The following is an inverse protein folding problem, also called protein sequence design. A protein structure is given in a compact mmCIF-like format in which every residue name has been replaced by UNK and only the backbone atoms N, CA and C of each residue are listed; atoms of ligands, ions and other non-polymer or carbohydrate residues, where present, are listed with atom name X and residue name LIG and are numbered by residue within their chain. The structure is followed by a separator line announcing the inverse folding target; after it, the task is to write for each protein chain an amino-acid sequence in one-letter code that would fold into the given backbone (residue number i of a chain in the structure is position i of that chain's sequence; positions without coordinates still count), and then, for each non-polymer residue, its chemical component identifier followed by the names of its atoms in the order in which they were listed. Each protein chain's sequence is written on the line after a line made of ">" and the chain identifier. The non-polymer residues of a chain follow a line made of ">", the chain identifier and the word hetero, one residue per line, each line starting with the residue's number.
data_IF_801675668680
#
_entry.id   IF_801675668680
#
_cell.length_a   1.000
_cell.length_b   1.000
_cell.length_c   1.000
_cell.angle_alpha   90.00
_cell.angle_beta   90.00
_cell.angle_gamma   90.00
#
_symmetry.space_group_name_H-M   'P 1'
#
loop_
_entity.id
_entity.type
_entity.pdbx_description
1 polymer ?
2 polymer ?
#
# COMPACT_ATOMS: atom_id res chain seq x y z
N UNK A 2 13.36 -1.20 -9.40
CA UNK A 2 14.09 -2.19 -10.21
C UNK A 2 14.90 -1.50 -11.30
N UNK A 3 15.55 -2.28 -12.15
CA UNK A 3 16.29 -1.73 -13.28
C UNK A 3 15.32 -1.35 -14.39
N UNK A 4 14.76 -0.15 -14.27
CA UNK A 4 13.79 0.33 -15.23
C UNK A 4 12.84 1.30 -14.57
N UNK A 5 11.87 0.77 -13.85
CA UNK A 5 10.98 1.59 -13.06
C UNK A 5 11.67 2.00 -11.76
N UNK A 6 11.49 3.26 -11.37
CA UNK A 6 12.20 3.79 -10.23
C UNK A 6 11.28 3.97 -9.03
N UNK A 7 11.90 4.31 -7.92
CA UNK A 7 11.19 4.62 -6.70
C UNK A 7 11.56 6.02 -6.24
N UNK A 8 12.63 6.52 -6.84
CA UNK A 8 13.11 7.86 -6.60
C UNK A 8 13.74 8.40 -7.87
N UNK A 9 13.38 9.62 -8.22
CA UNK A 9 13.87 10.24 -9.44
C UNK A 9 13.87 11.76 -9.29
N UNK A 10 15.03 12.40 -9.52
CA UNK A 10 15.21 13.85 -9.34
C UNK A 10 14.38 14.69 -10.31
N UNK A 11 14.41 14.32 -11.58
CA UNK A 11 13.71 15.06 -12.62
C UNK A 11 12.20 14.97 -12.42
N UNK A 12 11.78 13.84 -11.88
CA UNK A 12 10.36 13.62 -11.59
C UNK A 12 9.99 14.35 -10.30
N UNK A 13 8.98 15.25 -10.35
CA UNK A 13 8.51 15.97 -9.17
C UNK A 13 8.26 15.06 -7.98
N UNK A 14 8.70 15.52 -6.82
CA UNK A 14 8.52 14.77 -5.60
C UNK A 14 8.71 15.66 -4.40
N UNK A 15 7.86 16.66 -4.28
CA UNK A 15 7.95 17.62 -3.20
C UNK A 15 7.36 17.06 -1.92
N UNK A 16 7.61 17.72 -0.82
CA UNK A 16 7.07 17.30 0.45
C UNK A 16 5.88 18.15 0.84
N UNK A 17 4.70 17.58 0.78
CA UNK A 17 3.52 18.29 1.24
C UNK A 17 2.99 17.69 2.53
N UNK A 18 2.01 18.36 3.13
CA UNK A 18 1.40 17.92 4.38
C UNK A 18 0.73 16.56 4.19
N UNK A 19 -0.10 16.44 3.16
CA UNK A 19 -0.79 15.19 2.87
C UNK A 19 0.20 14.04 2.69
N UNK A 20 1.28 14.31 1.94
CA UNK A 20 2.29 13.30 1.65
C UNK A 20 2.92 12.77 2.94
N UNK A 21 3.45 13.69 3.74
CA UNK A 21 4.10 13.31 4.99
C UNK A 21 3.09 12.73 5.97
N UNK A 22 1.86 13.24 5.90
CA UNK A 22 0.78 12.77 6.74
C UNK A 22 0.55 11.29 6.55
N UNK A 23 0.15 10.89 5.34
CA UNK A 23 -0.26 9.51 5.12
C UNK A 23 0.89 8.55 5.36
N UNK A 24 2.10 9.04 5.12
CA UNK A 24 3.30 8.23 5.29
C UNK A 24 3.46 7.79 6.74
N UNK A 25 3.48 8.75 7.65
CA UNK A 25 3.68 8.45 9.06
C UNK A 25 2.38 8.13 9.77
N UNK A 26 1.30 8.70 9.30
CA UNK A 26 0.01 8.57 9.96
C UNK A 26 -0.76 7.34 9.48
N UNK A 27 -1.01 7.28 8.17
CA UNK A 27 -1.92 6.27 7.64
C UNK A 27 -1.25 4.91 7.52
N UNK A 28 -0.26 4.80 6.63
CA UNK A 28 0.36 3.51 6.37
C UNK A 28 1.13 2.99 7.57
N UNK A 29 1.78 3.89 8.32
CA UNK A 29 2.54 3.48 9.48
C UNK A 29 1.63 2.93 10.59
N UNK A 30 0.41 3.45 10.68
CA UNK A 30 -0.54 2.93 11.66
C UNK A 30 -1.21 1.66 11.13
N UNK A 31 -1.48 1.62 9.82
CA UNK A 31 -1.94 0.40 9.16
C UNK A 31 -0.94 -0.71 9.44
N UNK A 32 0.33 -0.33 9.38
CA UNK A 32 1.43 -1.23 9.65
C UNK A 32 1.38 -1.80 11.07
N UNK A 33 0.96 -0.99 12.03
CA UNK A 33 1.01 -1.37 13.43
C UNK A 33 -0.12 -2.33 13.81
N UNK A 34 -1.02 -2.58 12.88
CA UNK A 34 -2.09 -3.55 13.11
C UNK A 34 -1.52 -4.96 13.09
N UNK A 35 -1.85 -5.74 14.11
CA UNK A 35 -1.28 -7.08 14.27
C UNK A 35 -1.91 -8.06 13.30
N UNK A 36 -2.90 -7.60 12.56
CA UNK A 36 -3.51 -8.42 11.52
C UNK A 36 -2.95 -8.03 10.16
N UNK A 37 -2.11 -7.00 10.15
CA UNK A 37 -1.51 -6.50 8.92
C UNK A 37 -0.16 -7.14 8.68
N UNK A 38 0.15 -8.16 9.46
CA UNK A 38 1.45 -8.81 9.39
C UNK A 38 1.72 -9.53 8.04
N UNK A 39 0.70 -10.12 7.34
CA UNK A 39 0.95 -10.76 6.05
C UNK A 39 1.23 -9.74 4.95
N UNK A 40 1.08 -8.46 5.28
CA UNK A 40 1.31 -7.39 4.33
C UNK A 40 2.61 -6.68 4.65
N UNK A 41 3.43 -7.31 5.49
CA UNK A 41 4.72 -6.75 5.87
C UNK A 41 5.77 -7.07 4.81
N UNK A 42 5.43 -7.95 3.88
CA UNK A 42 6.38 -8.40 2.88
C UNK A 42 5.87 -8.12 1.48
N UNK A 43 6.68 -7.41 0.68
CA UNK A 43 6.31 -7.04 -0.69
C UNK A 43 6.31 -8.23 -1.63
N UNK A 44 5.49 -8.18 -2.66
CA UNK A 44 5.45 -9.23 -3.67
C UNK A 44 6.68 -9.16 -4.56
N UNK A 45 7.71 -9.90 -4.16
CA UNK A 45 8.93 -10.03 -4.94
C UNK A 45 8.77 -11.17 -5.94
N UNK A 46 7.67 -11.93 -5.76
CA UNK A 46 7.32 -13.08 -6.60
C UNK A 46 8.17 -14.30 -6.27
N UNK A 47 9.47 -14.11 -6.12
CA UNK A 47 10.35 -15.22 -5.80
C UNK A 47 10.29 -15.53 -4.31
N UNK A 48 10.51 -14.50 -3.49
CA UNK A 48 10.54 -14.65 -2.04
C UNK A 48 9.29 -15.34 -1.49
N UNK A 49 8.12 -14.81 -1.86
CA UNK A 49 6.85 -15.33 -1.37
C UNK A 49 6.31 -16.43 -2.30
N UNK A 50 7.07 -16.71 -3.36
CA UNK A 50 6.72 -17.74 -4.33
C UNK A 50 5.34 -17.50 -4.96
N UNK A 51 5.17 -16.32 -5.55
CA UNK A 51 3.94 -15.96 -6.22
C UNK A 51 4.21 -15.64 -7.70
N UNK A 52 4.36 -16.67 -8.54
CA UNK A 52 4.72 -16.49 -9.96
C UNK A 52 3.54 -16.08 -10.83
N UNK A 53 2.37 -16.62 -10.54
CA UNK A 53 1.17 -16.32 -11.31
C UNK A 53 0.48 -15.07 -10.79
N UNK A 54 1.02 -14.55 -9.69
CA UNK A 54 0.55 -13.30 -9.10
C UNK A 54 0.65 -12.16 -10.12
N UNK A 55 1.74 -12.17 -10.87
CA UNK A 55 2.03 -11.12 -11.84
C UNK A 55 1.18 -11.27 -13.11
N UNK A 56 0.32 -12.28 -13.12
CA UNK A 56 -0.51 -12.54 -14.28
C UNK A 56 -1.97 -12.22 -13.99
N UNK A 57 -2.42 -12.60 -12.80
CA UNK A 57 -3.82 -12.37 -12.42
C UNK A 57 -4.00 -10.99 -11.81
N UNK A 58 -3.15 -10.63 -10.86
CA UNK A 58 -3.26 -9.36 -10.18
C UNK A 58 -2.64 -8.25 -11.03
N UNK A 59 -3.37 -7.15 -11.18
CA UNK A 59 -2.96 -6.06 -12.05
C UNK A 59 -1.71 -5.36 -11.50
N UNK A 60 -1.81 -4.87 -10.28
CA UNK A 60 -0.68 -4.21 -9.64
C UNK A 60 -0.34 -4.92 -8.32
N UNK A 61 0.55 -5.93 -8.38
CA UNK A 61 1.01 -6.67 -7.20
C UNK A 61 1.71 -5.76 -6.19
N UNK A 62 0.94 -5.23 -5.25
CA UNK A 62 1.46 -4.34 -4.23
C UNK A 62 0.92 -4.74 -2.87
N UNK A 63 1.52 -4.19 -1.84
CA UNK A 63 1.21 -4.57 -0.47
C UNK A 63 1.25 -3.35 0.43
N UNK A 64 2.17 -3.32 1.39
CA UNK A 64 2.30 -2.17 2.26
C UNK A 64 3.74 -1.69 2.29
N UNK A 65 4.66 -2.60 1.96
CA UNK A 65 6.06 -2.26 1.98
C UNK A 65 6.46 -1.56 0.71
N UNK A 66 5.68 -1.78 -0.33
CA UNK A 66 5.90 -1.14 -1.61
C UNK A 66 5.33 0.27 -1.60
N UNK A 67 4.14 0.40 -1.01
CA UNK A 67 3.51 1.71 -0.85
C UNK A 67 4.42 2.63 -0.04
N UNK A 68 4.87 2.14 1.10
CA UNK A 68 5.71 2.93 1.98
C UNK A 68 7.07 3.21 1.33
N UNK A 69 7.49 2.35 0.40
CA UNK A 69 8.77 2.54 -0.27
C UNK A 69 8.73 3.78 -1.17
N UNK A 70 7.65 3.93 -1.92
CA UNK A 70 7.47 5.09 -2.77
C UNK A 70 7.24 6.35 -1.94
N UNK A 71 6.62 6.18 -0.77
CA UNK A 71 6.35 7.29 0.11
C UNK A 71 7.62 7.84 0.74
N UNK A 72 8.44 6.95 1.29
CA UNK A 72 9.67 7.35 1.97
C UNK A 72 10.71 7.86 0.98
N UNK A 73 10.55 7.47 -0.28
CA UNK A 73 11.46 7.89 -1.33
C UNK A 73 10.88 9.10 -2.08
N UNK A 74 9.76 9.60 -1.60
CA UNK A 74 9.10 10.78 -2.17
C UNK A 74 8.84 10.60 -3.66
N UNK A 75 8.18 9.51 -4.02
CA UNK A 75 7.92 9.22 -5.42
C UNK A 75 6.89 10.17 -6.01
N UNK A 76 5.83 10.42 -5.28
CA UNK A 76 4.78 11.30 -5.74
C UNK A 76 5.01 12.73 -5.31
N UNK A 77 4.02 13.54 -5.56
CA UNK A 77 4.00 14.92 -5.14
C UNK A 77 3.27 15.02 -3.81
N UNK A 78 2.15 14.32 -3.74
CA UNK A 78 1.30 14.35 -2.57
C UNK A 78 0.66 12.97 -2.36
N UNK A 79 0.00 12.80 -1.22
CA UNK A 79 -0.55 11.50 -0.84
C UNK A 79 -1.72 11.10 -1.73
N UNK A 80 -2.22 12.03 -2.52
CA UNK A 80 -3.33 11.77 -3.41
C UNK A 80 -2.96 10.72 -4.47
N UNK A 81 -1.67 10.64 -4.78
CA UNK A 81 -1.18 9.68 -5.76
C UNK A 81 -1.00 8.31 -5.13
N UNK A 82 -0.83 8.30 -3.81
CA UNK A 82 -0.68 7.07 -3.05
C UNK A 82 -2.02 6.37 -2.89
N UNK A 83 -3.09 7.15 -3.02
CA UNK A 83 -4.45 6.62 -2.92
C UNK A 83 -4.68 5.55 -3.98
N UNK A 84 -3.87 5.58 -5.03
CA UNK A 84 -3.96 4.60 -6.10
C UNK A 84 -3.41 3.26 -5.65
N UNK A 85 -2.16 3.25 -5.20
CA UNK A 85 -1.48 2.03 -4.82
C UNK A 85 -2.09 1.44 -3.56
N UNK A 86 -2.50 2.31 -2.64
CA UNK A 86 -3.16 1.88 -1.42
C UNK A 86 -4.46 1.14 -1.74
N UNK A 87 -5.18 1.64 -2.72
CA UNK A 87 -6.47 1.06 -3.12
C UNK A 87 -6.26 -0.32 -3.74
N UNK A 88 -5.21 -0.45 -4.53
CA UNK A 88 -4.93 -1.70 -5.22
C UNK A 88 -4.48 -2.79 -4.25
N UNK A 89 -3.66 -2.43 -3.26
CA UNK A 89 -3.14 -3.40 -2.29
C UNK A 89 -4.29 -4.17 -1.63
N UNK A 90 -5.39 -3.49 -1.35
CA UNK A 90 -6.52 -4.09 -0.68
C UNK A 90 -7.32 -4.97 -1.65
N UNK A 91 -7.55 -4.46 -2.85
CA UNK A 91 -8.34 -5.17 -3.85
C UNK A 91 -7.61 -6.43 -4.31
N UNK A 92 -6.30 -6.29 -4.48
CA UNK A 92 -5.43 -7.39 -4.88
C UNK A 92 -5.67 -8.63 -4.00
N UNK A 93 -5.73 -8.42 -2.69
CA UNK A 93 -5.95 -9.51 -1.75
C UNK A 93 -7.33 -10.12 -1.93
N UNK A 94 -8.33 -9.26 -2.17
CA UNK A 94 -9.71 -9.70 -2.31
C UNK A 94 -9.90 -10.53 -3.58
N UNK A 95 -9.09 -10.23 -4.59
CA UNK A 95 -9.21 -10.91 -5.89
C UNK A 95 -8.47 -12.24 -5.91
N UNK A 96 -7.18 -12.20 -5.58
CA UNK A 96 -6.35 -13.39 -5.65
C UNK A 96 -6.78 -14.41 -4.60
N UNK A 97 -7.10 -13.94 -3.42
CA UNK A 97 -7.46 -14.81 -2.32
C UNK A 97 -8.97 -14.94 -2.19
N UNK A 98 -9.43 -16.05 -1.67
CA UNK A 98 -10.85 -16.29 -1.48
C UNK A 98 -11.37 -15.49 -0.30
N UNK A 99 -12.66 -15.11 -0.32
CA UNK A 99 -13.28 -14.30 0.74
C UNK A 99 -13.31 -15.00 2.10
N UNK A 100 -12.94 -16.27 2.12
CA UNK A 100 -12.90 -17.04 3.36
C UNK A 100 -11.48 -17.19 3.88
N UNK A 101 -10.53 -16.52 3.22
CA UNK A 101 -9.13 -16.62 3.62
C UNK A 101 -8.83 -15.67 4.77
N UNK A 102 -7.80 -16.00 5.53
CA UNK A 102 -7.41 -15.22 6.69
C UNK A 102 -6.91 -13.85 6.28
N UNK A 103 -6.13 -13.83 5.19
CA UNK A 103 -5.58 -12.57 4.69
C UNK A 103 -6.70 -11.62 4.28
N UNK A 104 -7.77 -12.16 3.71
CA UNK A 104 -8.92 -11.36 3.32
C UNK A 104 -9.62 -10.82 4.57
N UNK A 105 -9.82 -11.70 5.54
CA UNK A 105 -10.46 -11.33 6.79
C UNK A 105 -9.67 -10.21 7.46
N UNK A 106 -8.36 -10.30 7.35
CA UNK A 106 -7.49 -9.30 7.91
C UNK A 106 -7.60 -7.98 7.14
N UNK A 107 -7.51 -8.08 5.81
CA UNK A 107 -7.58 -6.91 4.94
C UNK A 107 -8.85 -6.09 5.21
N UNK A 108 -9.96 -6.79 5.43
CA UNK A 108 -11.23 -6.15 5.71
C UNK A 108 -11.14 -5.27 6.95
N UNK A 109 -10.47 -5.76 7.99
CA UNK A 109 -10.32 -5.02 9.23
C UNK A 109 -9.24 -3.94 9.09
N UNK A 110 -8.18 -4.29 8.37
CA UNK A 110 -7.09 -3.36 8.08
C UNK A 110 -7.61 -2.10 7.40
N UNK A 111 -8.59 -2.29 6.52
CA UNK A 111 -9.17 -1.19 5.76
C UNK A 111 -9.84 -0.16 6.66
N UNK A 112 -10.24 -0.57 7.86
CA UNK A 112 -10.96 0.31 8.76
C UNK A 112 -10.07 1.43 9.25
N UNK A 113 -8.86 1.06 9.69
CA UNK A 113 -7.91 2.05 10.18
C UNK A 113 -7.36 2.88 9.02
N UNK A 114 -7.41 2.31 7.82
CA UNK A 114 -7.02 3.02 6.62
C UNK A 114 -7.91 4.25 6.42
N UNK A 115 -9.20 4.01 6.23
CA UNK A 115 -10.14 5.10 6.00
C UNK A 115 -10.26 6.01 7.23
N UNK A 116 -10.03 5.41 8.39
CA UNK A 116 -10.08 6.12 9.67
C UNK A 116 -9.15 7.33 9.66
N UNK A 117 -7.91 7.09 9.27
CA UNK A 117 -6.89 8.13 9.28
C UNK A 117 -6.98 9.01 8.04
N UNK A 118 -7.54 8.45 6.98
CA UNK A 118 -7.69 9.15 5.72
C UNK A 118 -8.80 10.20 5.81
N UNK A 119 -9.86 9.88 6.54
CA UNK A 119 -10.97 10.81 6.72
C UNK A 119 -10.52 12.02 7.53
N UNK A 120 -9.42 11.84 8.25
CA UNK A 120 -8.88 12.89 9.10
C UNK A 120 -7.73 13.60 8.41
N UNK A 121 -7.49 13.24 7.15
CA UNK A 121 -6.45 13.87 6.35
C UNK A 121 -6.73 15.37 6.19
N UNK A 122 -5.68 16.18 6.04
CA UNK A 122 -5.82 17.60 5.73
C UNK A 122 -6.53 17.79 4.39
N UNK A 123 -7.80 18.15 4.45
CA UNK A 123 -8.65 18.23 3.26
C UNK A 123 -8.32 19.45 2.40
N UNK A 124 -7.30 20.19 2.81
CA UNK A 124 -6.94 21.40 2.14
C UNK A 124 -5.58 21.26 1.46
N UNK A 125 -4.69 20.52 2.12
CA UNK A 125 -3.33 20.28 1.65
C UNK A 125 -2.45 21.52 1.83
N UNK A 126 -1.26 21.30 2.34
CA UNK A 126 -0.31 22.36 2.58
C UNK A 126 1.09 21.90 2.17
N UNK A 127 1.60 22.44 1.08
CA UNK A 127 2.95 22.09 0.65
C UNK A 127 3.95 22.64 1.65
N UNK A 128 4.88 21.80 2.08
CA UNK A 128 5.82 22.19 3.11
C UNK A 128 6.95 23.02 2.51
N UNK B 4 1.50 -20.13 3.65
CA UNK B 4 1.39 -19.02 2.67
C UNK B 4 -0.05 -18.63 2.43
N UNK B 6 -3.54 -19.07 2.13
CA UNK B 6 -4.48 -20.11 2.49
C UNK B 6 -4.58 -20.29 3.99
N UNK B 7 -5.29 -19.37 4.64
CA UNK B 7 -5.55 -19.43 6.08
C UNK B 7 -4.25 -19.38 6.89
N UNK B 9 -3.34 -18.95 9.92
CA UNK B 9 -3.64 -18.99 11.34
C UNK B 9 -2.68 -19.90 12.07
#
# INVERSE_FOLDING_TARGET
>A
GPLGSEVSNPSKPGRKTNQLQYMQNVVVKTLWKHQFAWPFYQPVDAIKLNLPDYHKIIKNPMDMGTIKKRLENNYYWSASECMQDFNTMFTNCYIYNKPTDDIVLMAQALEKIFLQKVAQMPQEEVEL
>B
KASGXGKXKRGSN
#
